data_IF_182402506511
#
_entry.id   IF_182402506511
#
_cell.length_a   1.000
_cell.length_b   1.000
_cell.length_c   1.000
_cell.angle_alpha   90.00
_cell.angle_beta   90.00
_cell.angle_gamma   90.00
#
_symmetry.space_group_name_H-M   'P 1'
#
loop_
_entity.id
_entity.type
_entity.pdbx_description
1 polymer ?
#
# COMPACT_ATOMS: atom_id res chain seq x y z
N UNK A 1 28.42 25.36 7.90
CA UNK A 1 27.27 24.75 8.64
C UNK A 1 26.61 24.05 7.47
N UNK A 2 26.52 22.65 8.50
CA UNK A 2 25.33 21.52 7.92
C UNK A 2 24.05 21.70 7.63
N UNK A 3 23.70 21.41 6.87
CA UNK A 3 22.58 22.56 6.17
C UNK A 3 21.22 21.59 7.39
N UNK A 4 21.59 20.49 7.95
CA UNK A 4 20.43 20.03 9.07
C UNK A 4 20.42 20.81 10.28
N UNK A 5 19.74 21.32 10.34
CA UNK A 5 18.86 21.76 12.03
C UNK A 5 17.65 21.17 12.18
N UNK A 6 17.71 20.65 13.11
CA UNK A 6 15.93 19.77 13.36
C UNK A 6 16.24 19.75 14.37
N UNK A 7 14.68 19.89 14.75
CA UNK A 7 14.11 19.66 16.42
C UNK A 7 13.65 18.02 16.32
N UNK A 8 14.78 17.00 17.43
CA UNK A 8 14.16 16.22 17.64
C UNK A 8 12.82 15.53 17.75
N UNK A 9 12.63 16.72 18.83
CA UNK A 9 11.41 16.58 19.85
C UNK A 9 9.81 17.10 18.59
N UNK A 10 10.37 17.93 18.26
CA UNK A 10 8.87 18.10 17.28
C UNK A 10 9.12 16.94 16.22
N UNK A 11 10.18 16.56 15.71
CA UNK A 11 9.69 15.52 14.59
C UNK A 11 9.03 14.53 15.57
N UNK A 12 9.44 13.83 16.21
CA UNK A 12 8.78 13.30 16.91
C UNK A 12 7.06 13.42 17.33
N UNK A 13 6.81 14.26 17.48
CA UNK A 13 5.30 14.87 17.33
C UNK A 13 4.89 14.98 15.94
N UNK A 14 5.32 14.89 15.03
CA UNK A 14 4.89 14.64 13.55
C UNK A 14 5.10 13.42 12.93
N UNK A 15 5.94 12.45 13.46
CA UNK A 15 6.12 10.86 12.95
C UNK A 15 4.42 10.29 14.21
N UNK A 16 4.69 10.59 15.40
CA UNK A 16 3.87 10.04 16.44
C UNK A 16 1.97 10.36 15.47
N UNK A 17 2.06 11.42 15.50
CA UNK A 17 0.60 12.12 14.68
C UNK A 17 0.42 11.20 13.19
N UNK A 18 1.63 11.38 12.58
CA UNK A 18 1.26 10.39 11.30
C UNK A 18 1.50 8.94 10.85
N UNK A 19 1.88 8.18 12.35
CA UNK A 19 1.63 6.90 12.71
C UNK A 19 0.70 6.21 12.76
N UNK A 20 -0.43 7.80 13.64
CA UNK A 20 -1.38 7.27 14.02
C UNK A 20 -2.67 7.15 12.86
N UNK A 21 -2.42 8.47 11.71
CA UNK A 21 -2.98 8.48 10.65
C UNK A 21 -2.74 7.14 9.68
N UNK A 22 -1.48 6.91 9.39
CA UNK A 22 -1.37 5.33 8.67
C UNK A 22 -2.04 3.96 9.33
N UNK A 23 -1.99 3.99 10.97
CA UNK A 23 -2.81 3.09 11.56
C UNK A 23 -4.12 2.96 11.11
N UNK A 24 -4.77 4.32 11.16
CA UNK A 24 -5.76 4.17 11.02
C UNK A 24 -6.56 4.24 9.35
N UNK A 25 -5.54 4.55 8.61
CA UNK A 25 -5.94 4.24 6.80
C UNK A 25 -5.86 2.58 7.11
N UNK A 26 -4.90 2.23 7.50
CA UNK A 26 -4.68 0.33 7.65
C UNK A 26 -5.83 -0.54 8.07
N UNK A 27 -6.52 0.86 9.07
CA UNK A 27 -7.65 -0.07 9.30
C UNK A 27 -9.07 -0.13 8.86
N UNK A 28 -8.75 1.39 8.01
CA UNK A 28 -10.09 1.53 7.03
C UNK A 28 -9.83 0.86 5.44
N UNK A 29 -8.65 0.32 5.08
CA UNK A 29 -8.43 -0.74 3.88
C UNK A 29 -8.44 -2.06 4.60
N UNK A 30 -8.59 -2.27 5.55
CA UNK A 30 -8.98 -3.86 6.21
C UNK A 30 -10.34 -3.72 6.15
N UNK A 31 -11.32 -2.44 6.78
CA UNK A 31 -12.34 -2.96 6.51
C UNK A 31 -12.99 -3.18 5.55
N UNK A 32 -12.81 -1.98 4.39
CA UNK A 32 -12.97 -2.49 3.04
C UNK A 32 -13.11 -3.40 2.37
N UNK A 33 -11.89 -4.07 2.61
CA UNK A 33 -11.46 -5.55 1.88
C UNK A 33 -12.79 -6.24 2.62
N UNK A 34 -12.78 -6.71 3.77
CA UNK A 34 -14.07 -7.37 4.32
C UNK A 34 -15.58 -7.16 3.44
N UNK A 35 -16.00 -5.70 3.34
CA UNK A 35 -17.14 -5.15 3.43
C UNK A 35 -17.16 -5.74 1.70
N UNK A 36 -16.43 -5.54 0.82
CA UNK A 36 -16.45 -5.82 -0.46
C UNK A 36 -16.48 -7.71 -0.79
N UNK A 37 -15.40 -8.25 0.04
CA UNK A 37 -15.62 -9.81 0.12
C UNK A 37 -17.39 -9.97 0.63
N UNK A 38 -17.90 -9.34 1.40
CA UNK A 38 -19.37 -9.77 1.99
C UNK A 38 -20.07 -9.14 0.96
N UNK A 39 -20.18 -8.35 0.28
CA UNK A 39 -21.00 -7.49 -0.70
C UNK A 39 -21.14 -8.20 -2.04
N UNK A 40 -19.53 -8.94 -2.15
CA UNK A 40 -19.44 -9.79 -3.25
C UNK A 40 -20.42 -11.38 -3.53
N UNK A 41 -19.95 -11.75 -1.77
CA UNK A 41 -20.78 -13.26 -1.47
C UNK A 41 -22.70 -12.95 -1.59
N UNK A 42 -23.02 -11.47 -1.15
CA UNK A 42 -24.39 -11.19 -0.61
C UNK A 42 -24.85 -10.72 -2.65
N UNK A 43 -24.16 -10.50 -3.50
CA UNK A 43 -24.21 -9.72 -4.52
C UNK A 43 -25.21 -11.15 -5.72
N UNK A 44 -25.49 -11.76 -5.23
CA UNK A 44 -26.27 -12.85 -6.64
C UNK A 44 -24.86 -13.89 -7.24
N UNK A 45 -26.21 -14.84 -7.55
CA UNK A 45 -25.53 -15.60 -8.74
C UNK A 45 -26.34 -15.43 -10.16
N UNK A 46 -25.13 -15.55 -11.11
CA UNK A 46 -25.82 -15.87 -12.63
C UNK A 46 -26.03 -17.89 -12.09
N UNK A 47 -26.94 -18.47 -12.64
CA UNK A 47 -26.96 -19.80 -12.99
C UNK A 47 -27.45 -19.49 -14.59
N UNK A 48 -27.09 -20.34 -15.32
CA UNK A 48 -27.08 -20.73 -16.81
C UNK A 48 -28.94 -21.11 -17.01
N UNK A 49 -29.16 -20.78 -17.50
CA UNK A 49 -30.71 -20.90 -17.78
C UNK A 49 -30.33 -22.48 -18.65
N UNK A 50 -29.67 -23.06 -19.46
CA UNK A 50 -29.32 -24.01 -20.37
C UNK A 50 -28.18 -24.99 -20.25
N UNK A 51 -27.34 -24.80 -19.50
CA UNK A 51 -25.97 -25.43 -18.99
C UNK A 51 -26.27 -25.90 -17.89
N UNK A 52 -25.47 -27.23 -17.57
CA UNK A 52 -25.53 -27.57 -16.03
C UNK A 52 -24.89 -26.32 -14.63
N UNK A 53 -25.91 -26.55 -13.79
CA UNK A 53 -26.14 -25.38 -12.91
C UNK A 53 -24.81 -25.58 -11.90
N UNK A 54 -24.10 -24.40 -12.99
CA UNK A 54 -22.89 -24.26 -12.27
C UNK A 54 -22.92 -22.52 -11.73
N UNK A 55 -22.93 -22.52 -10.67
CA UNK A 55 -23.47 -20.76 -9.92
C UNK A 55 -22.03 -20.03 -10.02
N UNK A 56 -21.89 -19.06 -11.13
CA UNK A 56 -21.02 -18.02 -11.17
C UNK A 56 -21.32 -17.02 -10.44
N UNK A 57 -20.21 -15.85 -10.11
CA UNK A 57 -20.37 -14.62 -9.32
C UNK A 57 -21.55 -13.83 -10.23
N UNK A 58 -22.62 -12.84 -9.55
CA UNK A 58 -23.34 -12.02 -10.35
C UNK A 58 -22.51 -11.41 -11.01
N UNK A 59 -23.04 -9.84 -11.81
CA UNK A 59 -22.24 -9.24 -12.51
C UNK A 59 -21.78 -8.19 -11.42
N UNK A 60 -22.17 -8.18 -10.22
CA UNK A 60 -21.98 -7.12 -9.54
C UNK A 60 -20.82 -7.45 -8.49
N UNK A 61 -20.94 -8.80 -7.93
CA UNK A 61 -19.55 -9.79 -7.48
C UNK A 61 -18.65 -9.64 -8.84
N UNK A 62 -18.71 -9.60 -9.46
CA UNK A 62 -17.74 -9.65 -10.64
C UNK A 62 -17.06 -8.48 -10.39
N UNK A 63 -18.02 -7.15 -10.79
CA UNK A 63 -17.64 -5.51 -10.63
C UNK A 63 -16.81 -5.18 -8.99
N UNK A 64 -17.08 -5.90 -8.20
CA UNK A 64 -16.54 -5.69 -6.88
C UNK A 64 -15.13 -6.63 -7.06
N UNK A 65 -15.27 -7.74 -7.40
CA UNK A 65 -13.78 -8.31 -7.44
C UNK A 65 -12.73 -7.17 -8.39
N UNK A 66 -13.07 -7.19 -9.63
CA UNK A 66 -12.49 -6.57 -10.35
C UNK A 66 -11.99 -4.72 -9.59
N UNK A 67 -13.05 -4.11 -9.09
CA UNK A 67 -12.74 -3.19 -8.04
C UNK A 67 -11.28 -3.40 -7.00
N UNK A 68 -11.65 -4.32 -6.49
CA UNK A 68 -10.92 -4.63 -5.22
C UNK A 68 -9.64 -5.02 -6.00
N UNK A 69 -9.25 -5.48 -7.15
CA UNK A 69 -7.93 -6.09 -7.61
C UNK A 69 -7.66 -4.58 -7.94
N UNK A 70 -8.48 -3.85 -8.86
CA UNK A 70 -7.58 -2.66 -9.42
C UNK A 70 -6.86 -1.82 -8.30
N UNK A 71 -7.27 -1.54 -6.97
CA UNK A 71 -7.23 -0.50 -5.84
C UNK A 71 -6.39 -1.32 -4.71
N UNK A 72 -6.29 -2.48 -4.82
CA UNK A 72 -5.51 -3.17 -3.87
C UNK A 72 -3.77 -2.77 -4.12
N UNK A 73 -3.59 -3.22 -5.28
CA UNK A 73 -2.37 -2.26 -6.06
C UNK A 73 -2.06 -0.46 -5.07
N UNK A 74 -2.61 0.19 -4.95
CA UNK A 74 -2.96 1.63 -4.89
C UNK A 74 -2.73 2.00 -3.26
N UNK A 75 -3.61 1.55 -2.99
CA UNK A 75 -3.47 1.20 -1.33
C UNK A 75 -2.38 0.69 -1.09
N UNK A 76 -2.02 -0.92 -0.80
CA UNK A 76 -0.87 -1.27 -0.64
C UNK A 76 0.56 -0.58 -1.16
N UNK A 77 0.42 0.55 -1.82
CA UNK A 77 2.04 1.27 -2.36
C UNK A 77 1.63 2.28 -1.80
N UNK A 78 0.71 3.28 -1.60
CA UNK A 78 0.21 4.31 -0.24
C UNK A 78 0.62 3.56 0.64
N UNK A 79 0.57 2.68 1.50
CA UNK A 79 1.12 2.42 2.98
C UNK A 79 2.53 2.08 3.07
N UNK A 80 3.07 1.62 1.85
CA UNK A 80 4.50 1.11 1.28
C UNK A 80 5.36 2.31 1.90
N UNK A 81 4.91 3.63 0.84
CA UNK A 81 5.49 4.58 0.66
C UNK A 81 5.66 5.53 1.75
N UNK A 82 4.10 5.22 2.81
CA UNK A 82 4.15 6.36 4.36
C UNK A 82 5.32 5.22 5.15
N UNK A 83 5.28 4.23 5.39
CA UNK A 83 5.95 3.53 6.14
C UNK A 83 7.61 3.21 5.65
N UNK A 84 7.79 3.57 4.56
CA UNK A 84 9.42 4.06 4.02
C UNK A 84 9.90 5.49 4.57
N UNK A 85 7.99 6.71 4.52
CA UNK A 85 8.84 7.73 4.41
C UNK A 85 9.16 8.00 6.46
N UNK A 86 8.14 7.17 6.76
CA UNK A 86 8.21 7.50 8.57
C UNK A 86 9.62 6.55 9.14
N UNK A 87 9.81 5.39 8.77
CA UNK A 87 10.82 4.63 8.68
C UNK A 87 12.05 5.65 8.40
N UNK A 88 12.72 6.26 7.69
CA UNK A 88 13.16 7.06 7.10
C UNK A 88 13.47 8.26 7.99
N UNK A 89 12.34 9.36 8.23
CA UNK A 89 12.36 10.37 8.87
C UNK A 89 12.70 10.25 10.70
N UNK A 90 12.02 8.60 11.03
CA UNK A 90 13.09 8.43 12.30
C UNK A 90 14.53 7.93 12.49
N UNK A 91 15.07 7.28 11.34
CA UNK A 91 16.45 6.77 11.26
C UNK A 91 17.02 8.27 11.19
N UNK A 92 16.66 9.30 9.98
CA UNK A 92 17.49 10.43 9.78
C UNK A 92 17.52 11.04 11.03
N UNK A 93 16.41 11.47 12.26
CA UNK A 93 16.61 12.06 12.92
C UNK A 93 17.72 11.36 14.31
N UNK A 94 17.20 9.94 13.96
CA UNK A 94 18.29 8.82 14.98
C UNK A 94 19.80 9.41 14.77
N UNK A 95 19.85 9.37 13.39
CA UNK A 95 21.43 9.69 13.05
C UNK A 95 22.31 10.77 12.95
N UNK A 96 20.85 11.88 12.91
CA UNK A 96 21.37 13.05 13.51
C UNK A 96 21.50 13.57 14.62
N UNK A 97 20.86 12.89 15.86
CA UNK A 97 21.25 13.18 17.26
C UNK A 97 22.32 12.15 17.56
N UNK A 98 22.52 11.29 16.76
CA UNK A 98 23.95 10.48 16.98
C UNK A 98 25.19 11.05 16.36
N UNK A 99 25.10 12.29 15.84
CA UNK A 99 26.51 13.43 15.29
C UNK A 99 26.20 12.60 13.80
N UNK A 100 25.63 11.53 13.01
CA UNK A 100 26.01 11.16 12.13
C UNK A 100 24.98 11.66 10.68
N UNK A 101 25.59 12.62 10.07
CA UNK A 101 25.27 13.34 9.33
C UNK A 101 24.89 12.81 8.08
N UNK A 102 26.32 12.10 7.93
CA UNK A 102 26.29 11.11 6.56
C UNK A 102 24.66 9.80 6.53
N UNK A 103 24.97 8.89 7.68
CA UNK A 103 24.07 8.56 7.77
C UNK A 103 22.38 8.84 7.41
N UNK A 104 22.57 10.24 8.38
CA UNK A 104 20.98 10.63 8.61
C UNK A 104 20.39 11.14 6.99
N UNK A 105 21.59 11.78 6.14
CA UNK A 105 21.39 11.86 4.49
C UNK A 105 20.87 10.49 3.56
N UNK A 106 21.65 9.48 3.98
CA UNK A 106 21.40 7.89 3.33
C UNK A 106 20.09 8.32 3.70
N UNK A 107 19.69 7.52 4.91
CA UNK A 107 18.25 7.09 5.78
C UNK A 107 17.09 8.27 4.89
N UNK A 108 17.59 9.39 4.52
CA UNK A 108 16.80 10.22 4.15
C UNK A 108 16.53 10.06 2.33
N UNK A 109 17.71 9.74 1.76
CA UNK A 109 17.69 8.92 0.20
C UNK A 109 17.21 7.61 0.12
N UNK A 110 17.59 6.39 0.95
CA UNK A 110 17.09 5.31 0.88
C UNK A 110 15.11 5.55 0.78
N UNK A 111 14.93 6.37 2.12
CA UNK A 111 13.32 6.63 2.16
C UNK A 111 12.54 7.31 1.20
N UNK A 112 13.30 8.05 0.25
CA UNK A 112 12.69 8.54 -1.04
C UNK A 112 12.88 7.88 -2.47
N UNK A 113 13.06 6.41 -2.01
CA UNK A 113 13.28 5.64 -3.39
C UNK A 113 12.22 5.19 -3.55
N UNK A 114 11.49 4.80 -4.60
CA UNK A 114 10.37 4.03 -4.68
C UNK A 114 10.31 2.95 -3.97
N UNK A 115 8.99 2.37 -3.57
CA UNK A 115 8.60 1.21 -2.83
C UNK A 115 8.50 0.25 -4.11
N UNK A 116 8.77 -1.11 -3.51
CA UNK A 116 8.54 -2.28 -4.18
C UNK A 116 7.39 -2.77 -3.92
N UNK A 117 6.37 -3.22 -4.73
CA UNK A 117 5.56 -3.79 -4.58
C UNK A 117 5.43 -5.21 -5.09
N UNK A 118 5.39 -6.07 -4.26
CA UNK A 118 5.09 -7.43 -4.77
C UNK A 118 3.91 -7.70 -4.49
N UNK A 119 3.17 -8.06 -5.71
CA UNK A 119 1.48 -8.26 -5.85
C UNK A 119 1.27 -9.66 -5.80
N UNK A 120 0.78 -10.96 -5.32
CA UNK A 120 0.51 -11.97 -5.28
C UNK A 120 -0.26 -12.24 -7.02
N UNK A 121 -0.21 -12.61 -7.90
CA UNK A 121 -0.92 -12.94 -8.97
C UNK A 121 0.25 -12.01 -10.23
N UNK A 122 0.59 -11.12 -9.83
CA UNK A 122 1.38 -10.49 -10.77
C UNK A 122 2.03 -11.03 -12.13
N UNK A 123 2.45 -12.25 -11.92
CA UNK A 123 3.95 -12.82 -12.37
C UNK A 123 3.50 -13.41 -14.15
N UNK A 124 2.46 -13.20 -14.47
CA UNK A 124 1.26 -13.86 -15.85
C UNK A 124 0.60 -12.75 -17.20
N UNK A 125 0.77 -11.73 -16.68
CA UNK A 125 0.54 -10.43 -17.95
C UNK A 125 1.08 -10.33 -18.47
N UNK A 126 2.14 -11.26 -19.19
CA UNK A 126 2.62 -10.93 -20.66
C UNK A 126 3.63 -9.72 -21.09
N UNK A 127 4.57 -10.49 -20.72
CA UNK A 127 5.97 -9.59 -21.57
C UNK A 127 5.89 -10.75 -22.62
N UNK A 128 5.08 -9.66 -23.91
CA UNK A 128 5.22 -9.98 -25.15
C UNK A 128 5.82 -9.06 -26.16
N UNK A 129 6.78 -8.84 -26.04
CA UNK A 129 8.02 -8.26 -26.65
C UNK A 129 8.48 -9.30 -27.59
N UNK A 130 8.43 -9.77 -28.46
CA UNK A 130 9.15 -10.45 -30.09
C UNK A 130 9.00 -10.21 -31.27
N UNK A 131 9.14 -9.93 -31.97
CA UNK A 131 9.42 -10.45 -33.12
C UNK A 131 8.78 -10.36 -34.14
N UNK A 132 8.53 -8.94 -35.13
CA UNK A 132 8.91 -9.21 -36.75
C UNK A 132 8.83 -7.60 -37.31
#
# INVERSE_FOLDING_TARGET
MTGWDIDPAGVSGVLSKSGTAAKDMSKAGGAMQKDLESASSAAGTLTSQYGPYTSTAGVVGSALAQFAQHWNRDLVYIARRTEKSLNGAAEATTAYVHGSQEQAANAQQEAAKEPAIDMPGAGEIGHRTEGR
#
